data_IF_905582594483
#
_entry.id   IF_905582594483
#
_cell.length_a   1.000
_cell.length_b   1.000
_cell.length_c   1.000
_cell.angle_alpha   90.00
_cell.angle_beta   90.00
_cell.angle_gamma   90.00
#
_symmetry.space_group_name_H-M   'P 1'
#
loop_
_entity.id
_entity.type
_entity.pdbx_description
1 polymer ?
#
# COMPACT_ATOMS: atom_id res chain seq x y z
N UNK A 1 23.38 1.29 -33.24
CA UNK A 1 22.69 1.83 -32.00
C UNK A 1 21.33 3.13 -32.59
N UNK A 2 20.23 2.93 -33.26
CA UNK A 2 19.26 4.38 -33.28
C UNK A 2 18.68 4.17 -32.21
N UNK A 3 18.40 5.33 -31.03
CA UNK A 3 17.81 5.41 -30.17
C UNK A 3 16.44 6.41 -30.70
N UNK A 4 15.63 5.79 -30.63
CA UNK A 4 14.13 6.74 -31.03
C UNK A 4 14.06 7.16 -29.65
N UNK A 5 14.02 8.53 -29.21
CA UNK A 5 13.56 9.02 -28.07
C UNK A 5 12.29 9.68 -28.85
N UNK A 6 11.27 8.71 -27.66
CA UNK A 6 9.63 9.49 -27.82
C UNK A 6 9.47 10.99 -26.27
N UNK A 7 8.70 11.58 -26.98
CA UNK A 7 8.74 12.94 -25.96
C UNK A 7 7.83 11.96 -24.69
N UNK A 8 8.78 12.75 -24.03
CA UNK A 8 8.77 12.16 -22.69
C UNK A 8 7.51 13.47 -22.06
N UNK A 9 5.88 12.01 -21.44
CA UNK A 9 5.14 12.56 -20.70
C UNK A 9 5.06 11.97 -19.71
N UNK A 10 4.41 13.37 -18.36
CA UNK A 10 4.65 12.83 -17.22
C UNK A 10 3.86 11.31 -16.68
N UNK A 11 3.20 11.06 -17.69
CA UNK A 11 2.45 10.02 -17.57
C UNK A 11 2.96 8.31 -17.79
N UNK A 12 3.96 8.49 -18.87
CA UNK A 12 4.49 7.80 -19.53
C UNK A 12 5.45 6.94 -18.43
N UNK A 13 5.10 5.50 -18.27
CA UNK A 13 5.77 5.06 -16.96
C UNK A 13 7.41 4.13 -18.06
N UNK A 14 8.51 4.28 -17.32
CA UNK A 14 9.45 3.50 -18.26
C UNK A 14 9.30 2.15 -18.61
N UNK A 15 9.64 1.29 -19.55
CA UNK A 15 9.58 0.05 -19.62
C UNK A 15 10.02 -0.74 -18.75
N UNK A 16 10.87 -0.25 -17.29
CA UNK A 16 10.88 -1.34 -16.71
C UNK A 16 10.15 -1.40 -15.26
N UNK A 17 9.27 0.22 -15.38
CA UNK A 17 8.61 0.47 -14.32
C UNK A 17 6.82 -0.07 -14.79
N UNK A 18 6.83 -0.08 -16.33
CA UNK A 18 5.93 -0.82 -16.39
C UNK A 18 5.80 -2.93 -16.39
N UNK A 19 7.12 -2.91 -16.38
CA UNK A 19 7.45 -4.48 -16.42
C UNK A 19 7.03 -5.11 -14.92
N UNK A 20 7.88 -4.41 -13.76
CA UNK A 20 7.19 -4.15 -12.62
C UNK A 20 6.04 -4.60 -11.75
N UNK A 21 5.17 -3.29 -12.66
CA UNK A 21 3.81 -3.20 -12.28
C UNK A 21 3.43 -4.51 -12.91
N UNK A 22 3.53 -4.88 -14.13
CA UNK A 22 2.69 -6.33 -14.40
C UNK A 22 3.53 -7.69 -13.74
N UNK A 23 4.64 -7.73 -13.13
CA UNK A 23 5.48 -8.52 -12.26
C UNK A 23 4.45 -8.38 -10.59
N UNK A 24 4.35 -7.27 -10.47
CA UNK A 24 3.40 -7.01 -9.28
C UNK A 24 1.95 -7.58 -9.78
N UNK A 25 1.13 -7.11 -10.41
CA UNK A 25 0.32 -7.71 -11.30
C UNK A 25 -0.20 -9.44 -10.98
N UNK A 26 0.86 -9.68 -11.79
CA UNK A 26 0.56 -11.31 -11.26
C UNK A 26 1.29 -11.67 -10.21
N UNK A 27 1.62 -11.74 -9.24
CA UNK A 27 2.34 -11.97 -7.74
C UNK A 27 0.55 -11.72 -7.11
N UNK A 28 0.21 -11.03 -7.77
CA UNK A 28 -1.44 -10.55 -6.84
C UNK A 28 -2.69 -11.61 -7.66
N UNK A 29 -2.16 -12.14 -8.95
CA UNK A 29 -2.84 -13.06 -9.38
C UNK A 29 -2.72 -14.20 -9.15
N UNK A 30 -1.58 -15.03 -8.74
CA UNK A 30 -0.86 -15.95 -8.16
C UNK A 30 -1.19 -16.24 -6.41
N UNK A 31 -1.54 -14.73 -6.20
CA UNK A 31 -2.32 -15.15 -4.37
C UNK A 31 -3.78 -15.76 -4.56
N UNK A 32 -4.85 -15.40 -6.08
CA UNK A 32 -6.41 -15.85 -6.40
C UNK A 32 -6.01 -17.26 -6.89
N UNK A 33 -5.08 -17.33 -7.52
CA UNK A 33 -4.94 -19.15 -8.19
C UNK A 33 -4.04 -19.59 -7.71
N UNK A 34 -3.93 -19.77 -5.95
CA UNK A 34 -3.42 -20.16 -4.81
C UNK A 34 -1.89 -20.50 -5.70
N UNK A 35 -1.40 -19.68 -6.08
CA UNK A 35 0.45 -20.26 -7.12
C UNK A 35 -0.06 -21.13 -8.00
N UNK A 36 -0.89 -21.42 -8.76
CA UNK A 36 -0.56 -21.99 -10.20
C UNK A 36 -0.80 -20.91 -10.71
N UNK A 37 0.66 -21.52 -11.54
CA UNK A 37 1.54 -20.09 -12.31
C UNK A 37 0.41 -20.27 -13.80
N UNK A 38 0.06 -21.55 -14.33
CA UNK A 38 -0.54 -21.39 -15.25
C UNK A 38 -1.45 -21.02 -15.56
N UNK A 39 -2.39 -21.09 -14.53
CA UNK A 39 -4.12 -20.62 -13.91
C UNK A 39 -4.03 -18.37 -14.10
N UNK A 40 -2.67 -18.64 -13.45
CA UNK A 40 -2.51 -16.80 -13.63
C UNK A 40 -1.85 -16.39 -14.46
N UNK A 41 -0.94 -17.25 -15.40
CA UNK A 41 -0.64 -16.40 -16.88
C UNK A 41 -2.18 -16.46 -17.27
N UNK A 42 -2.52 -17.30 -17.32
CA UNK A 42 -3.97 -17.23 -18.40
C UNK A 42 -5.39 -16.27 -18.28
N UNK A 43 -5.02 -16.39 -16.92
CA UNK A 43 -5.92 -14.44 -16.31
C UNK A 43 -5.49 -13.58 -16.91
N UNK A 44 -3.93 -13.35 -16.47
CA UNK A 44 -3.16 -12.28 -16.97
C UNK A 44 -3.34 -12.23 -18.80
N UNK A 45 -3.37 -13.05 -19.95
CA UNK A 45 -3.37 -13.17 -20.95
C UNK A 45 -5.21 -12.71 -21.31
N UNK A 46 -6.22 -13.00 -20.15
CA UNK A 46 -8.01 -12.38 -20.48
C UNK A 46 -7.49 -10.90 -20.42
N UNK A 47 -6.54 -10.65 -18.90
CA UNK A 47 -6.99 -9.22 -18.87
C UNK A 47 -6.44 -7.82 -19.86
N UNK A 48 -4.82 -8.75 -20.10
CA UNK A 48 -4.07 -8.24 -21.31
C UNK A 48 -4.89 -7.42 -22.38
N UNK A 49 -5.88 -8.31 -23.06
CA UNK A 49 -6.98 -8.65 -24.26
C UNK A 49 -7.90 -7.63 -24.00
N UNK A 50 -8.22 -7.80 -22.73
CA UNK A 50 -9.13 -7.14 -22.22
C UNK A 50 -9.03 -5.14 -22.24
N UNK A 51 -7.86 -5.27 -21.66
CA UNK A 51 -7.60 -3.60 -20.87
C UNK A 51 -6.22 -3.43 -22.09
N UNK A 52 -6.00 -3.83 -23.03
CA UNK A 52 -5.12 -3.32 -24.35
C UNK A 52 -3.92 -3.42 -23.09
N UNK A 53 -3.38 -4.13 -21.89
CA UNK A 53 -2.40 -3.83 -21.34
C UNK A 53 -1.26 -4.10 -22.03
N UNK A 54 -0.78 -5.08 -22.86
CA UNK A 54 0.43 -5.22 -23.77
C UNK A 54 0.12 -4.52 -25.32
N UNK A 55 1.82 -4.39 -25.71
CA UNK A 55 2.01 -3.82 -26.95
C UNK A 55 2.92 -4.68 -27.63
N UNK A 56 3.26 -4.38 -28.93
CA UNK A 56 4.14 -5.15 -29.50
C UNK A 56 5.40 -4.83 -29.25
N UNK A 57 6.17 -4.29 -28.04
CA UNK A 57 7.04 -4.04 -27.42
C UNK A 57 7.28 -5.50 -26.67
N UNK A 58 6.42 -5.77 -25.75
CA UNK A 58 6.13 -6.38 -24.45
C UNK A 58 5.10 -7.36 -24.72
N UNK A 59 5.18 -8.80 -25.32
CA UNK A 59 4.19 -9.46 -25.57
C UNK A 59 4.55 -11.11 -24.22
N UNK A 60 2.86 -11.69 -24.26
CA UNK A 60 2.94 -12.29 -23.00
C UNK A 60 4.11 -12.81 -22.89
N UNK A 61 4.43 -13.89 -23.80
CA UNK A 61 5.39 -14.58 -24.51
C UNK A 61 7.14 -14.30 -23.50
N UNK A 62 6.95 -12.76 -23.83
CA UNK A 62 8.04 -11.94 -23.74
C UNK A 62 8.15 -11.61 -21.82
N UNK A 63 6.80 -11.40 -21.44
CA UNK A 63 6.95 -11.50 -19.86
C UNK A 63 6.91 -12.70 -19.32
N UNK A 64 6.77 -13.70 -19.88
CA UNK A 64 6.83 -15.07 -19.01
C UNK A 64 8.73 -14.94 -18.80
N UNK A 65 9.43 -14.84 -20.42
CA UNK A 65 10.95 -15.01 -20.36
C UNK A 65 11.50 -14.16 -19.25
N UNK A 66 11.09 -12.81 -19.13
CA UNK A 66 11.54 -11.79 -18.39
C UNK A 66 11.23 -12.34 -16.80
N UNK A 67 9.59 -13.16 -16.58
CA UNK A 67 9.83 -13.54 -14.96
C UNK A 67 10.61 -14.40 -14.74
N UNK A 68 10.49 -15.30 -16.08
CA UNK A 68 12.18 -16.61 -15.83
C UNK A 68 12.96 -15.89 -15.32
N UNK A 69 13.73 -14.51 -16.19
CA UNK A 69 15.56 -13.86 -15.96
C UNK A 69 15.05 -13.80 -14.49
N UNK A 70 14.23 -13.19 -14.45
CA UNK A 70 13.80 -12.34 -12.91
C UNK A 70 14.08 -13.19 -11.96
N UNK A 71 13.35 -14.62 -12.76
CA UNK A 71 13.87 -15.81 -11.25
C UNK A 71 12.94 -16.15 -10.36
N UNK A 72 11.77 -15.75 -11.01
CA UNK A 72 10.25 -15.77 -10.32
C UNK A 72 9.31 -16.83 -10.81
N UNK A 73 9.39 -17.45 -11.87
CA UNK A 73 9.39 -19.05 -12.47
C UNK A 73 10.38 -19.35 -12.60
N UNK A 74 10.33 -20.72 -12.91
CA UNK A 74 11.10 -21.30 -13.60
C UNK A 74 10.32 -22.63 -14.33
N UNK A 75 10.89 -23.53 -15.12
CA UNK A 75 10.24 -24.39 -16.21
C UNK A 75 11.03 -25.72 -15.35
N UNK A 76 10.31 -26.49 -15.30
CA UNK A 76 10.58 -28.19 -14.77
C UNK A 76 9.38 -28.77 -15.46
N UNK A 77 10.62 -29.41 -15.97
CA UNK A 77 9.70 -30.77 -17.15
C UNK A 77 8.22 -30.18 -17.80
N UNK A 78 8.41 -29.18 -18.81
CA UNK A 78 7.71 -28.39 -19.33
C UNK A 78 6.10 -27.75 -18.44
N UNK A 79 7.09 -27.94 -17.24
CA UNK A 79 5.23 -27.00 -16.19
C UNK A 79 6.10 -25.58 -15.57
N UNK A 80 5.85 -25.10 -15.72
CA UNK A 80 5.72 -23.68 -15.32
C UNK A 80 5.62 -23.81 -13.85
N UNK A 81 6.94 -23.59 -12.88
CA UNK A 81 6.46 -23.65 -11.24
C UNK A 81 7.26 -21.96 -10.91
N UNK A 82 6.62 -21.81 -9.23
CA UNK A 82 7.15 -21.04 -8.97
C UNK A 82 8.72 -21.18 -8.26
N UNK A 83 9.19 -20.29 -7.94
CA UNK A 83 10.54 -20.74 -7.66
C UNK A 83 10.67 -19.32 -5.95
N UNK A 84 12.03 -20.28 -4.95
CA UNK A 84 11.63 -19.88 -3.91
C UNK A 84 11.33 -18.14 -3.87
N UNK A 85 12.04 -17.32 -5.08
CA UNK A 85 12.52 -15.94 -4.64
C UNK A 85 11.00 -15.60 -5.66
N UNK A 86 10.05 -16.18 -6.54
CA UNK A 86 8.93 -15.98 -6.71
C UNK A 86 8.04 -16.23 -5.58
N UNK A 87 8.04 -16.99 -4.17
CA UNK A 87 7.57 -16.89 -3.33
C UNK A 87 7.76 -15.53 -2.30
N UNK A 88 9.02 -15.32 -2.11
CA UNK A 88 9.58 -14.55 -1.55
C UNK A 88 8.77 -13.32 -2.16
N UNK A 89 9.03 -13.01 -3.48
CA UNK A 89 8.35 -11.45 -4.06
C UNK A 89 6.76 -11.61 -3.88
N UNK A 90 6.27 -12.20 -4.13
CA UNK A 90 4.93 -12.51 -3.63
C UNK A 90 4.43 -11.89 -2.19
N UNK A 91 5.05 -12.09 -1.34
CA UNK A 91 5.04 -11.75 0.44
C UNK A 91 5.71 -10.04 0.35
N UNK A 92 6.72 -9.75 -0.34
CA UNK A 92 7.27 -8.46 -0.18
C UNK A 92 5.89 -7.58 -0.89
N UNK A 93 5.47 -7.92 -2.22
CA UNK A 93 4.08 -7.53 -3.09
C UNK A 93 3.44 -7.45 -2.02
N UNK A 94 2.60 -8.19 -2.10
CA UNK A 94 1.68 -8.17 -0.56
C UNK A 94 1.57 -7.46 0.67
N UNK A 95 2.88 -7.54 0.92
CA UNK A 95 3.30 -6.02 2.01
C UNK A 95 3.48 -4.79 1.80
N UNK A 96 3.70 -4.60 0.49
CA UNK A 96 3.66 -3.44 -0.09
C UNK A 96 2.07 -2.80 -0.27
N UNK A 97 1.28 -3.75 -0.75
CA UNK A 97 0.10 -3.34 -1.00
C UNK A 97 -0.41 -2.47 0.40
N UNK A 98 -0.38 -3.50 1.05
CA UNK A 98 -1.11 -3.15 2.36
C UNK A 98 -0.47 -1.61 2.83
N UNK A 99 0.34 -1.15 2.70
CA UNK A 99 0.99 0.26 2.49
C UNK A 99 0.93 1.27 1.10
N UNK A 100 0.87 0.96 0.25
CA UNK A 100 1.13 1.74 -0.96
C UNK A 100 -0.51 1.96 -1.83
N UNK A 101 -1.96 1.35 -0.99
CA UNK A 101 -2.83 1.58 -1.37
C UNK A 101 -3.71 2.95 -0.92
N UNK A 102 -2.40 4.24 -0.83
CA UNK A 102 -2.77 5.51 -0.30
C UNK A 102 -3.19 6.16 -1.57
N UNK A 103 -3.85 6.99 -1.12
CA UNK A 103 -4.87 8.30 -1.87
C UNK A 103 -3.96 9.33 -1.47
N UNK A 104 -4.15 10.28 -2.57
CA UNK A 104 -2.88 11.45 -2.26
C UNK A 104 -3.68 12.60 -0.57
N UNK A 105 -2.57 12.75 0.28
CA UNK A 105 -3.51 12.50 1.71
C UNK A 105 -2.09 13.61 2.22
N UNK A 106 -2.86 14.40 3.68
CA UNK A 106 -1.87 15.04 3.69
C UNK A 106 -0.21 14.60 4.62
N UNK A 107 0.48 15.22 4.82
CA UNK A 107 2.24 15.12 5.12
C UNK A 107 2.37 13.66 5.68
N UNK A 108 2.99 12.98 5.30
CA UNK A 108 3.37 11.38 6.55
C UNK A 108 4.84 11.00 5.57
N UNK A 109 4.49 9.56 5.75
CA UNK A 109 6.13 8.68 5.31
C UNK A 109 5.62 7.42 4.62
N UNK A 110 4.35 7.38 4.08
CA UNK A 110 4.23 6.69 2.79
C UNK A 110 4.24 7.56 1.48
N UNK A 111 5.53 6.32 0.45
CA UNK A 111 5.82 7.07 -0.69
C UNK A 111 4.15 6.91 -1.33
N UNK A 112 3.95 7.89 -2.21
CA UNK A 112 2.76 8.10 -3.19
C UNK A 112 3.49 7.92 -4.60
N UNK A 113 3.05 7.51 -5.46
CA UNK A 113 3.23 7.55 -6.83
C UNK A 113 3.68 8.38 -7.84
N UNK A 114 3.06 9.74 -7.16
CA UNK A 114 2.72 11.19 -7.34
C UNK A 114 3.64 12.19 -6.62
N UNK A 115 4.29 13.31 -7.48
CA UNK A 115 4.84 14.37 -6.63
C UNK A 115 4.24 15.60 -6.53
N UNK A 116 4.77 16.05 -5.11
CA UNK A 116 3.69 17.69 -4.62
C UNK A 116 4.21 17.84 -3.12
N UNK A 117 3.54 18.65 -2.11
CA UNK A 117 4.58 19.80 -1.50
C UNK A 117 4.72 18.95 -0.24
N UNK A 118 5.96 17.85 -0.72
CA UNK A 118 6.91 17.79 0.85
C UNK A 118 7.46 18.27 1.42
N UNK A 119 8.00 18.25 2.64
CA UNK A 119 9.47 18.93 3.70
C UNK A 119 10.55 18.60 3.00
N UNK A 120 10.80 17.81 2.45
CA UNK A 120 12.29 16.58 1.87
C UNK A 120 12.25 17.11 0.26
N UNK A 121 13.65 17.78 0.01
CA UNK A 121 13.94 18.17 -1.93
C UNK A 121 14.63 16.35 -2.51
N UNK A 122 13.81 16.79 -3.67
CA UNK A 122 14.80 15.54 -4.06
C UNK A 122 16.00 16.45 -4.81
N UNK A 123 17.16 15.69 -4.91
CA UNK A 123 17.60 15.98 -6.11
C UNK A 123 17.42 17.09 -7.24
N UNK A 124 16.64 16.64 -8.05
CA UNK A 124 16.09 16.76 -9.19
C UNK A 124 15.15 18.13 -9.12
N UNK A 125 15.56 19.28 -10.17
CA UNK A 125 14.57 20.16 -10.21
C UNK A 125 13.58 20.12 -10.87
N UNK A 126 12.51 20.84 -10.86
CA UNK A 126 11.39 21.48 -12.11
C UNK A 126 11.28 22.91 -12.03
N UNK A 127 10.91 23.40 -13.30
CA UNK A 127 10.37 24.70 -13.66
C UNK A 127 9.53 24.96 -12.64
N UNK A 128 9.56 26.20 -12.27
CA UNK A 128 8.53 27.43 -11.03
C UNK A 128 7.50 27.07 -11.72
N UNK A 129 6.09 26.74 -10.90
CA UNK A 129 5.05 26.70 -11.12
C UNK A 129 4.07 27.69 -10.41
N UNK A 130 2.83 28.03 -10.30
CA UNK A 130 2.03 28.61 -9.21
C UNK A 130 1.76 27.81 -8.40
N UNK A 131 2.04 28.39 -6.93
CA UNK A 131 1.63 27.14 -6.23
C UNK A 131 2.97 26.32 -5.46
N UNK A 132 3.85 26.26 -6.19
CA UNK A 132 5.35 25.93 -5.28
C UNK A 132 5.66 26.53 -3.96
N UNK A 133 6.31 26.50 -3.33
CA UNK A 133 6.99 26.49 -1.84
C UNK A 133 8.11 27.30 -2.61
N UNK A 134 7.79 29.14 -1.73
CA UNK A 134 9.20 29.86 -2.52
C UNK A 134 10.70 29.43 -1.33
N UNK A 135 10.26 28.56 -0.68
CA UNK A 135 11.89 28.26 0.24
C UNK A 135 12.14 26.74 -0.63
N UNK A 136 11.77 26.18 -1.83
CA UNK A 136 12.11 25.00 -2.61
C UNK A 136 13.08 25.49 -3.15
N UNK A 137 13.20 27.07 -3.96
CA UNK A 137 13.73 27.39 -5.32
C UNK A 137 15.41 27.14 -5.11
N UNK A 138 15.85 26.45 -6.06
CA UNK A 138 17.40 26.36 -5.94
C UNK A 138 17.54 27.40 -7.06
N UNK A 139 18.45 28.42 -5.97
CA UNK A 139 18.62 29.71 -6.23
C UNK A 139 19.77 29.39 -7.55
N UNK A 140 21.00 28.04 -7.34
CA UNK A 140 22.10 28.21 -8.19
C UNK A 140 21.49 27.71 -9.44
N UNK A 141 20.54 26.92 -9.79
CA UNK A 141 20.02 26.49 -11.26
C UNK A 141 19.57 28.31 -11.78
N UNK A 142 18.49 28.40 -10.92
CA UNK A 142 17.97 29.63 -11.26
C UNK A 142 18.91 30.71 -11.62
N UNK A 143 19.80 30.96 -10.78
CA UNK A 143 20.98 32.33 -11.43
C UNK A 143 21.75 31.86 -12.37
N UNK A 144 21.91 30.56 -12.63
CA UNK A 144 22.63 29.79 -13.83
C UNK A 144 21.36 30.28 -15.20
N UNK A 145 20.34 30.15 -15.03
CA UNK A 145 19.56 30.56 -15.98
C UNK A 145 19.28 31.70 -16.21
N UNK A 146 19.20 32.73 -15.55
CA UNK A 146 18.87 34.44 -15.38
C UNK A 146 20.28 34.85 -16.34
N UNK A 147 21.11 34.19 -15.99
CA UNK A 147 22.90 34.57 -16.45
C UNK A 147 22.83 34.43 -17.59
N UNK A 148 22.63 33.16 -18.24
CA UNK A 148 22.30 32.63 -19.78
C UNK A 148 21.59 33.47 -20.49
N UNK A 149 20.22 33.96 -19.83
CA UNK A 149 19.90 34.51 -20.36
C UNK A 149 19.81 35.74 -20.64
N UNK A 150 20.14 37.35 -19.84
CA UNK A 150 21.05 38.09 -20.09
C UNK A 150 21.63 38.51 -20.05
N UNK A 151 22.86 37.56 -20.11
CA UNK A 151 24.34 37.94 -19.81
C UNK A 151 24.81 38.17 -18.54
N UNK A 152 25.94 38.64 -18.21
CA UNK A 152 26.58 38.77 -16.87
C UNK A 152 26.60 40.63 -16.61
N UNK A 153 26.28 41.44 -17.76
CA UNK A 153 26.24 42.77 -17.54
C UNK A 153 24.85 43.48 -17.05
N UNK A 154 23.96 42.61 -17.34
CA UNK A 154 22.30 43.10 -16.94
C UNK A 154 21.84 41.78 -16.60
N UNK A 155 21.85 42.08 -14.92
CA UNK A 155 21.12 41.16 -14.66
C UNK A 155 19.55 40.98 -14.18
N UNK A 156 18.44 40.65 -14.93
CA UNK A 156 17.28 40.65 -14.68
C UNK A 156 17.25 39.08 -14.23
N UNK A 157 15.74 38.84 -13.76
CA UNK A 157 15.05 37.60 -12.99
C UNK A 157 13.69 37.96 -13.52
N UNK A 158 13.73 36.70 -14.17
CA UNK A 158 12.42 36.48 -14.98
C UNK A 158 11.51 35.14 -14.50
N UNK A 159 9.93 34.46 -14.20
CA UNK A 159 9.92 33.49 -13.46
C UNK A 159 10.20 32.27 -14.49
N UNK A 160 10.73 32.19 -15.44
CA UNK A 160 11.18 31.19 -16.46
C UNK A 160 12.39 30.88 -15.94
N UNK A 161 12.82 32.02 -15.43
CA UNK A 161 14.27 31.25 -14.56
C UNK A 161 14.38 30.62 -13.77
N UNK A 162 12.88 30.70 -12.65
CA UNK A 162 12.87 30.29 -11.78
C UNK A 162 12.78 28.81 -11.74
N UNK A 163 13.74 27.74 -10.96
CA UNK A 163 13.79 26.17 -10.73
C UNK A 163 13.61 25.91 -8.99
N UNK A 164 12.96 25.21 -8.85
CA UNK A 164 12.63 24.34 -7.64
C UNK A 164 13.13 23.31 -7.37
N UNK A 165 13.87 22.92 -6.59
CA UNK A 165 13.42 20.91 -5.74
C UNK A 165 12.36 20.83 -5.94
N UNK A 166 11.91 19.45 -6.57
CA UNK A 166 10.19 18.70 -6.31
C UNK A 166 10.90 17.74 -5.12
N UNK A 167 9.88 18.00 -4.46
CA UNK A 167 9.88 17.55 -3.24
C UNK A 167 8.91 16.07 -3.09
N UNK A 168 9.37 15.16 -2.24
CA UNK A 168 8.76 13.97 -1.89
C UNK A 168 7.02 14.52 -1.17
N UNK A 169 6.20 13.85 -1.66
CA UNK A 169 4.67 13.84 -1.31
C UNK A 169 4.63 12.30 -0.39
N UNK A 170 5.14 12.92 0.84
CA UNK A 170 4.86 11.23 1.71
C UNK A 170 3.65 11.65 2.41
N UNK A 171 2.84 10.52 2.37
CA UNK A 171 1.25 10.81 2.75
C UNK A 171 1.13 10.04 4.63
N UNK A 172 0.31 10.47 4.69
CA UNK A 172 0.58 9.75 6.50
C UNK A 172 -0.69 9.03 6.29
N UNK A 173 -0.70 7.82 6.77
CA UNK A 173 -2.48 7.11 7.22
C UNK A 173 -2.42 6.93 8.69
N UNK A 174 -3.83 6.20 8.48
CA UNK A 174 -4.75 6.30 9.79
C UNK A 174 -5.00 5.06 10.03
N UNK A 175 -4.94 3.59 10.83
CA UNK A 175 -4.58 2.03 10.72
C UNK A 175 -5.22 2.16 12.01
N UNK A 176 -6.48 1.54 12.00
CA UNK A 176 -7.03 0.71 13.52
C UNK A 176 -6.78 -0.93 13.00
N UNK A 177 -6.07 -1.61 13.86
CA UNK A 177 -5.75 -2.90 14.21
C UNK A 177 -7.31 -3.30 14.76
N UNK A 178 -7.47 -4.50 14.42
CA UNK A 178 -9.23 -4.82 14.70
C UNK A 178 -8.91 -6.21 15.03
N UNK A 179 -8.95 -7.04 16.30
CA UNK A 179 -8.57 -8.46 16.91
C UNK A 179 -9.35 -8.31 17.32
N UNK A 180 -9.90 -10.30 17.09
CA UNK A 180 -11.09 -10.77 17.22
C UNK A 180 -10.89 -11.55 18.64
N UNK A 181 -11.42 -11.68 19.36
CA UNK A 181 -11.14 -11.91 21.36
C UNK A 181 -12.55 -12.82 21.69
N UNK A 182 -13.34 -12.82 20.47
CA UNK A 182 -14.56 -14.24 20.39
C UNK A 182 -14.26 -16.03 20.89
N UNK A 183 -14.43 -16.32 21.47
CA UNK A 183 -14.42 -17.92 21.51
C UNK A 183 -14.86 -18.76 20.32
N UNK A 184 -14.89 -18.27 19.15
CA UNK A 184 -14.38 -18.62 18.16
C UNK A 184 -12.98 -18.96 17.83
N UNK A 185 -12.25 -17.81 18.43
CA UNK A 185 -10.62 -18.35 18.46
C UNK A 185 -9.50 -19.34 19.20
N UNK A 186 -10.87 -19.66 20.28
CA UNK A 186 -9.71 -21.08 20.86
C UNK A 186 -10.79 -22.09 20.64
N UNK A 187 -11.76 -22.30 19.75
CA UNK A 187 -12.84 -23.26 19.43
C UNK A 187 -12.27 -24.94 18.94
N UNK A 188 -12.87 -25.66 19.49
CA UNK A 188 -12.14 -27.09 18.91
C UNK A 188 -11.00 -27.46 18.93
N UNK A 189 -10.76 -26.61 20.24
CA UNK A 189 -9.09 -26.91 20.95
C UNK A 189 -7.76 -26.03 19.94
N UNK A 190 -8.11 -25.64 18.99
CA UNK A 190 -7.38 -24.53 17.95
C UNK A 190 -6.90 -23.46 18.87
N UNK A 191 -5.81 -23.05 19.14
CA UNK A 191 -5.32 -21.79 19.52
C UNK A 191 -4.99 -21.13 18.07
N UNK A 192 -5.96 -19.91 17.61
CA UNK A 192 -6.28 -19.44 16.98
C UNK A 192 -5.76 -17.51 17.08
N UNK A 193 -5.82 -17.45 18.33
CA UNK A 193 -5.57 -16.06 19.26
C UNK A 193 -4.18 -16.16 19.15
N UNK A 194 -3.20 -16.64 19.44
CA UNK A 194 -1.86 -16.67 19.49
C UNK A 194 -1.49 -16.48 18.58
N UNK A 195 -1.46 -16.94 17.22
CA UNK A 195 -0.97 -16.34 16.05
C UNK A 195 -1.76 -15.41 15.49
N UNK A 196 -2.64 -14.78 15.69
CA UNK A 196 -3.14 -13.30 15.33
C UNK A 196 -2.47 -12.27 16.06
N UNK A 197 -2.06 -12.78 17.84
CA UNK A 197 -1.35 -11.58 18.40
C UNK A 197 -0.16 -11.86 17.79
N UNK A 198 0.45 -12.54 17.68
CA UNK A 198 2.22 -12.50 16.73
C UNK A 198 2.04 -11.37 15.68
N UNK A 199 0.97 -11.74 14.74
CA UNK A 199 0.91 -10.68 13.29
C UNK A 199 0.38 -9.43 14.07
N UNK A 200 -0.35 -9.29 15.22
CA UNK A 200 -0.53 -7.84 15.56
C UNK A 200 0.60 -7.37 16.06
N UNK A 201 1.71 -7.86 16.54
CA UNK A 201 2.77 -7.35 17.34
C UNK A 201 3.64 -6.79 16.15
N UNK A 202 4.02 -8.20 15.57
CA UNK A 202 4.42 -7.99 14.08
C UNK A 202 4.13 -7.04 13.37
N UNK A 203 2.90 -6.60 12.99
CA UNK A 203 2.96 -5.41 12.21
C UNK A 203 2.30 -4.47 12.65
N UNK A 204 1.88 -4.36 14.00
CA UNK A 204 2.43 -2.66 14.99
C UNK A 204 3.70 -2.36 14.85
N UNK A 205 4.69 -3.07 15.49
CA UNK A 205 5.74 -2.55 15.30
C UNK A 205 6.49 -2.46 14.06
N UNK A 206 6.29 -2.78 13.04
CA UNK A 206 6.40 -2.71 12.00
C UNK A 206 6.16 -1.35 11.51
N UNK A 207 4.58 -0.62 11.35
CA UNK A 207 4.05 0.38 11.21
C UNK A 207 5.02 1.74 12.06
N UNK A 208 4.83 1.26 13.49
CA UNK A 208 5.91 1.86 14.52
C UNK A 208 7.07 2.70 13.80
N UNK A 209 7.94 1.79 13.34
CA UNK A 209 8.99 1.53 13.47
C UNK A 209 9.04 2.24 11.95
N UNK A 210 8.34 2.01 11.03
CA UNK A 210 8.62 2.36 9.48
C UNK A 210 8.00 3.86 9.31
N UNK A 211 6.72 4.10 9.78
CA UNK A 211 6.16 5.42 10.08
C UNK A 211 5.74 5.92 11.17
N UNK A 212 6.75 6.32 11.44
CA UNK A 212 6.34 6.69 13.27
C UNK A 212 5.52 7.76 13.65
N UNK A 213 5.51 8.84 12.36
CA UNK A 213 4.04 10.05 12.48
C UNK A 213 2.60 9.00 12.00
N UNK A 214 2.51 8.12 11.74
CA UNK A 214 1.38 7.29 11.77
C UNK A 214 0.58 7.38 12.30
N UNK A 215 -1.10 7.64 12.68
CA UNK A 215 -1.73 6.98 13.51
C UNK A 215 -2.11 5.29 13.86
N UNK A 216 -1.94 4.99 14.68
CA UNK A 216 -2.44 3.21 14.73
C UNK A 216 -2.94 3.26 16.32
N UNK A 217 -4.24 2.71 16.19
CA UNK A 217 -5.03 2.38 17.32
C UNK A 217 -5.22 0.77 17.35
N UNK A 218 -5.83 0.01 18.28
CA UNK A 218 -5.42 -1.51 18.74
C UNK A 218 -7.12 -1.41 19.10
N UNK A 219 -8.16 -1.46 18.54
CA UNK A 219 -9.37 -2.23 18.94
C UNK A 219 -9.82 -3.61 19.29
N UNK A 220 -10.23 -4.26 20.12
CA UNK A 220 -10.42 -5.45 20.47
C UNK A 220 -12.04 -5.26 20.54
N UNK A 221 -12.96 -6.47 19.58
CA UNK A 221 -13.92 -6.71 19.86
C UNK A 221 -14.52 -8.44 19.77
N UNK A 222 -15.64 -8.05 20.79
CA UNK A 222 -16.05 -9.78 20.78
C UNK A 222 -17.54 -9.65 20.81
N UNK A 223 -18.76 -9.30 22.34
CA UNK A 223 -20.02 -9.12 22.59
C UNK A 223 -19.98 -7.76 21.57
N UNK A 224 -18.93 -6.55 22.63
CA UNK A 224 -18.66 -5.28 22.59
C UNK A 224 -17.22 -5.06 21.88
N UNK A 225 -16.87 -3.96 21.39
CA UNK A 225 -15.77 -3.30 20.93
C UNK A 225 -15.31 -2.46 21.54
N UNK A 226 -13.48 -2.45 22.07
CA UNK A 226 -12.99 -1.69 23.12
C UNK A 226 -11.52 -1.35 22.31
N UNK A 227 -11.22 0.35 22.88
CA UNK A 227 -10.12 0.36 22.32
C UNK A 227 -8.96 0.34 23.42
N UNK A 228 -8.14 -0.39 23.19
CA UNK A 228 -6.94 -0.40 24.09
C UNK A 228 -5.81 0.23 23.80
N UNK A 229 -4.58 -0.12 24.39
CA UNK A 229 -3.61 0.52 24.42
C UNK A 229 -2.50 -0.47 23.17
N UNK A 230 -1.55 -0.32 22.74
CA UNK A 230 -0.50 -1.14 22.18
C UNK A 230 0.42 -2.37 23.39
N UNK A 231 0.79 -1.74 24.33
CA UNK A 231 1.50 -2.43 25.34
C UNK A 231 0.09 -3.71 25.87
N UNK A 232 -1.04 -3.61 25.88
CA UNK A 232 -1.79 -4.21 26.34
C UNK A 232 -2.41 -5.34 25.41
N UNK A 233 -1.45 -5.28 23.85
CA UNK A 233 -1.39 -6.56 22.85
C UNK A 233 -0.85 -7.82 23.62
N UNK A 234 0.04 -8.28 23.67
CA UNK A 234 0.73 -9.34 24.80
C UNK A 234 -0.13 -10.10 25.34
N UNK A 235 -0.92 -9.34 26.45
CA UNK A 235 -1.85 -9.79 27.35
C UNK A 235 -3.54 -9.69 26.87
N UNK A 236 -3.55 -9.78 25.80
CA UNK A 236 -4.95 -10.04 25.39
C UNK A 236 -5.33 -11.86 25.55
N UNK A 237 -6.44 -11.75 26.24
CA UNK A 237 -7.29 -12.94 26.43
C UNK A 237 -8.48 -13.40 25.78
N UNK A 238 -8.52 -14.35 25.40
CA UNK A 238 -10.25 -14.42 24.59
C UNK A 238 -10.91 -15.24 25.99
N UNK A 239 -12.35 -14.32 26.13
CA UNK A 239 -13.50 -15.00 26.68
C UNK A 239 -14.48 -15.28 25.62
N UNK A 240 -15.68 -15.91 26.98
CA UNK A 240 -16.65 -16.43 26.05
C UNK A 240 -17.74 -15.31 25.52
N UNK A 241 -16.91 -14.54 24.79
CA UNK A 241 -17.75 -13.54 23.69
C UNK A 241 -18.40 -14.26 22.12
N UNK A 242 -19.41 -13.53 22.00
CA UNK A 242 -19.58 -13.85 20.29
C UNK A 242 -18.39 -12.43 19.75
N UNK A 243 -19.06 -13.10 18.15
CA UNK A 243 -18.25 -11.84 17.47
C UNK A 243 -19.40 -11.06 16.46
N UNK A 244 -18.77 -9.40 17.29
CA UNK A 244 -19.67 -8.14 17.27
C UNK A 244 -19.00 -7.76 16.01
N UNK A 245 -18.63 -8.16 14.70
CA UNK A 245 -17.80 -7.56 14.25
C UNK A 245 -18.45 -5.83 13.57
N UNK A 246 -19.85 -5.57 13.45
CA UNK A 246 -20.40 -4.23 13.46
C UNK A 246 -19.63 -3.60 14.21
N UNK A 247 -20.03 -3.66 15.55
CA UNK A 247 -19.46 -2.96 16.86
C UNK A 247 -17.98 -2.46 17.08
N UNK A 248 -17.13 -3.57 16.46
CA UNK A 248 -15.98 -3.54 16.11
C UNK A 248 -15.46 -2.33 14.78
N UNK A 249 -16.32 -2.42 13.46
CA UNK A 249 -16.47 -1.92 12.78
C UNK A 249 -16.48 -0.27 12.52
N UNK A 250 -17.68 -0.13 13.75
CA UNK A 250 -18.23 0.87 13.85
C UNK A 250 -17.17 1.80 14.76
N UNK A 251 -16.61 1.20 15.28
CA UNK A 251 -15.61 2.05 17.04
C UNK A 251 -14.29 2.24 15.69
N UNK A 252 -14.23 1.60 15.36
CA UNK A 252 -13.18 1.94 14.43
C UNK A 252 -13.09 2.79 13.22
N UNK A 253 -14.46 3.01 12.50
CA UNK A 253 -14.59 3.84 11.41
C UNK A 253 -14.66 5.64 12.07
N UNK A 254 -15.11 5.16 13.70
CA UNK A 254 -15.47 6.62 14.50
C UNK A 254 -14.01 7.27 14.75
N UNK A 255 -13.29 5.89 15.28
CA UNK A 255 -11.66 6.56 15.54
C UNK A 255 -11.19 7.60 13.82
N UNK A 256 -11.47 6.51 13.05
CA UNK A 256 -10.27 6.83 11.77
C UNK A 256 -11.26 8.28 11.36
N UNK A 257 -12.46 8.46 11.86
CA UNK A 257 -13.41 9.48 11.38
C UNK A 257 -13.01 10.88 11.88
N UNK A 258 -12.24 10.88 12.77
CA UNK A 258 -11.26 12.02 14.01
C UNK A 258 -10.16 11.87 13.04
N UNK A 259 -9.55 11.62 12.57
CA UNK A 259 -8.50 12.05 11.78
C UNK A 259 -8.40 12.41 10.54
N UNK A 260 -7.72 13.31 10.57
CA UNK A 260 -7.91 14.82 9.33
C UNK A 260 -6.69 13.28 8.75
N UNK A 261 -6.00 13.20 8.28
CA UNK A 261 -5.25 11.96 7.03
C UNK A 261 -6.53 11.90 5.92
N UNK A 262 -6.35 11.74 4.72
CA UNK A 262 -7.09 11.15 3.65
C UNK A 262 -6.80 10.00 3.73
N UNK A 263 -5.79 8.82 3.99
CA UNK A 263 -5.89 7.56 4.36
C UNK A 263 -6.12 7.24 5.51
N UNK A 264 -6.92 6.12 5.24
CA UNK A 264 -7.57 5.43 6.39
C UNK A 264 -8.02 3.74 6.49
N UNK A 265 -7.49 3.21 6.98
CA UNK A 265 -7.24 1.33 6.80
C UNK A 265 -7.26 0.49 7.92
N UNK A 266 -8.07 -0.37 7.82
CA UNK A 266 -8.56 -1.25 8.71
C UNK A 266 -8.05 -2.39 8.80
N UNK A 267 -7.57 -2.96 9.58
CA UNK A 267 -6.67 -4.14 9.49
C UNK A 267 -7.62 -5.16 10.64
N UNK A 268 -8.03 -5.88 10.05
CA UNK A 268 -9.33 -6.85 10.92
C UNK A 268 -8.81 -8.25 10.91
N UNK A 269 -8.12 -9.29 11.93
CA UNK A 269 -8.19 -10.27 12.33
C UNK A 269 -8.77 -10.91 13.52
N UNK A 270 -9.36 -11.97 12.35
CA UNK A 270 -10.72 -12.73 12.93
C UNK A 270 -11.01 -14.00 12.13
N UNK A 271 -11.07 -14.94 12.77
CA UNK A 271 -11.89 -16.19 12.41
C UNK A 271 -13.52 -16.36 12.67
N UNK A 272 -13.92 -15.44 13.19
CA UNK A 272 -15.37 -15.71 13.58
C UNK A 272 -16.28 -15.31 12.23
N UNK A 273 -17.30 -15.87 12.13
CA UNK A 273 -18.57 -15.08 11.39
C UNK A 273 -18.99 -14.75 12.21
N UNK A 274 -19.44 -13.20 12.04
CA UNK A 274 -20.38 -12.46 12.49
C UNK A 274 -21.21 -13.41 13.04
N UNK A 275 -21.50 -13.17 14.88
CA UNK A 275 -22.34 -14.05 15.78
C UNK A 275 -23.57 -13.28 16.74
N UNK A 276 -22.98 -11.53 16.79
CA UNK A 276 -23.74 -11.11 17.54
C UNK A 276 -23.75 -9.77 17.38
N UNK A 277 -24.80 -8.77 17.58
CA UNK A 277 -25.13 -7.36 16.81
C UNK A 277 -26.12 -6.86 17.90
N UNK A 278 -25.86 -5.80 18.48
CA UNK A 278 -26.69 -4.48 18.66
C UNK A 278 -28.10 -4.50 17.89
N UNK A 279 -28.96 -4.13 18.31
CA UNK A 279 -30.46 -4.42 17.90
C UNK A 279 -30.96 -2.49 17.93
N UNK A 280 -31.43 -1.94 17.25
CA UNK A 280 -31.82 -0.79 17.37
C UNK A 280 -32.04 -0.34 19.33
N UNK A 281 -32.88 -1.06 20.10
CA UNK A 281 -33.15 -0.99 21.23
C UNK A 281 -31.67 -1.40 22.24
N UNK A 282 -31.19 -1.24 21.33
CA UNK A 282 -29.36 -1.09 22.41
C UNK A 282 -29.48 -2.84 22.96
N UNK A 283 -30.17 -3.83 22.91
CA UNK A 283 -30.08 -5.19 23.26
C UNK A 283 -29.15 -5.98 22.16
N UNK A 284 -28.05 -6.73 23.11
CA UNK A 284 -27.30 -7.62 22.42
C UNK A 284 -28.01 -9.14 21.96
N UNK A 285 -28.43 -9.08 20.97
CA UNK A 285 -28.91 -9.82 19.74
C UNK A 285 -27.49 -11.21 19.68
N UNK A 286 -27.46 -12.10 19.73
CA UNK A 286 -26.49 -13.19 19.84
C UNK A 286 -27.24 -14.85 18.88
N UNK A 287 -26.30 -15.18 17.76
CA UNK A 287 -26.68 -16.25 16.96
C UNK A 287 -25.41 -16.83 16.93
N UNK A 288 -24.75 -18.13 17.32
CA UNK A 288 -23.91 -18.63 17.68
C UNK A 288 -23.62 -19.55 16.40
N UNK A 289 -24.51 -19.87 15.24
CA UNK A 289 -24.62 -20.53 13.99
C UNK A 289 -24.50 -19.22 13.25
N UNK A 290 -24.20 -17.89 13.36
CA UNK A 290 -24.09 -16.78 12.58
C UNK A 290 -25.40 -16.03 12.59
N UNK A 291 -25.14 -14.73 12.35
CA UNK A 291 -26.25 -13.60 11.55
C UNK A 291 -26.85 -13.82 10.55
#
# INVERSE_FOLDING_TARGET
>A
MRFRYSKWTPQSMTDEQRLQSLASLFSYLLIQTSGDVEEAIEWLRQLAQEYGILDENLTIEGLIEKLKEMGIIEEAKEILKLTTKGVQRIRQDALREIFTSLRKGGIGYHETPQTGTGIDRLSETKKWTIGDAPTNIDLTSTLTNAFKRGGIEEFTLEEDDLEVYETEHMTSCATVLMLDISHSMILYGEDRITPAKQVALALSELIMQKYPRDYLALVVFGDEAKLMSLSELPFLNVGPYHTNTRAGLQLARDLLRRRKTVNKQIFMVTDGKPSAIFDDSHRLYKNSFGL
#
